data_IF_342287472847
#
_entry.id   IF_342287472847
#
_cell.length_a   1.000
_cell.length_b   1.000
_cell.length_c   1.000
_cell.angle_alpha   90.00
_cell.angle_beta   90.00
_cell.angle_gamma   90.00
#
_symmetry.space_group_name_H-M   'P 1'
#
loop_
_entity.id
_entity.type
_entity.pdbx_description
1 polymer ?
#
# COMPACT_ATOMS: atom_id res chain seq x y z
N UNK A 1 -36.66 -20.04 -13.40
CA UNK A 1 -34.98 -20.14 -13.42
C UNK A 1 -34.59 -18.93 -13.45
N UNK A 2 -33.74 -18.72 -12.06
CA UNK A 2 -33.28 -17.58 -11.52
C UNK A 2 -31.82 -17.15 -11.67
N UNK A 3 -31.54 -16.50 -12.72
CA UNK A 3 -30.25 -16.10 -12.78
C UNK A 3 -29.58 -14.72 -12.21
N UNK A 4 -28.63 -15.77 -10.87
CA UNK A 4 -27.83 -14.59 -10.19
C UNK A 4 -27.23 -14.18 -10.99
N UNK A 5 -27.04 -13.03 -10.69
CA UNK A 5 -25.84 -11.79 -11.19
C UNK A 5 -25.07 -11.47 -9.62
N UNK A 6 -23.77 -12.27 -9.69
CA UNK A 6 -23.06 -12.26 -8.83
C UNK A 6 -22.26 -11.15 -9.08
N UNK A 7 -22.12 -9.84 -8.28
CA UNK A 7 -21.59 -8.74 -8.68
C UNK A 7 -20.31 -9.14 -7.40
N UNK A 8 -19.11 -8.99 -8.02
CA UNK A 8 -17.38 -8.73 -6.91
C UNK A 8 -17.63 -7.36 -6.95
N UNK A 9 -17.49 -6.56 -5.66
CA UNK A 9 -17.69 -5.69 -4.91
C UNK A 9 -15.50 -5.83 -4.48
N UNK A 10 -14.78 -4.79 -5.25
CA UNK A 10 -13.66 -4.44 -3.95
C UNK A 10 -13.43 -2.78 -4.69
N UNK A 11 -13.68 -1.77 -3.57
CA UNK A 11 -13.34 -1.10 -3.16
C UNK A 11 -13.17 -0.04 -1.67
N UNK A 12 -11.84 0.30 -1.30
CA UNK A 12 -12.11 0.26 0.30
C UNK A 12 -12.39 1.61 0.71
N UNK A 13 -13.71 2.51 -0.10
CA UNK A 13 -14.84 2.95 -0.15
C UNK A 13 -15.79 3.05 -1.36
N UNK A 14 -16.26 1.81 -1.71
CA UNK A 14 -17.56 2.23 -2.22
C UNK A 14 -18.77 1.86 -1.97
N UNK A 15 -19.17 3.14 -1.97
CA UNK A 15 -20.58 3.90 -2.26
C UNK A 15 -20.55 3.19 -3.82
N UNK A 16 -21.78 2.13 -4.41
CA UNK A 16 -21.85 2.09 -5.72
C UNK A 16 -21.26 2.63 -6.94
N UNK A 17 -20.39 3.90 -6.50
CA UNK A 17 -20.53 4.61 -7.15
C UNK A 17 -18.66 4.56 -7.14
N UNK A 18 -18.13 5.18 -8.78
CA UNK A 18 -16.19 5.52 -8.30
C UNK A 18 -15.95 6.65 -7.61
N UNK A 19 -16.96 6.92 -5.98
CA UNK A 19 -16.28 7.98 -5.16
C UNK A 19 -15.25 7.84 -4.24
N UNK A 20 -14.80 8.86 -4.05
CA UNK A 20 -14.08 9.06 -2.96
C UNK A 20 -14.39 10.23 -1.86
N UNK A 21 -14.32 10.14 -0.83
CA UNK A 21 -14.45 11.04 0.26
C UNK A 21 -13.05 12.20 0.50
N UNK A 22 -13.42 13.40 0.56
CA UNK A 22 -12.27 14.30 0.27
C UNK A 22 -12.03 14.60 1.76
N UNK A 23 -12.88 14.99 2.15
CA UNK A 23 -13.08 16.07 3.60
C UNK A 23 -14.03 15.77 4.42
N UNK A 24 -14.38 15.82 5.63
CA UNK A 24 -14.96 15.04 6.56
C UNK A 24 -14.74 16.32 7.79
N UNK A 25 -15.47 17.49 7.98
CA UNK A 25 -16.03 18.38 9.25
C UNK A 25 -17.58 17.77 10.06
N UNK A 26 -17.41 18.54 11.20
CA UNK A 26 -18.08 18.38 11.73
C UNK A 26 -18.34 19.57 12.85
N UNK A 27 -19.80 19.77 13.29
CA UNK A 27 -19.96 20.90 15.00
C UNK A 27 -20.80 20.15 15.79
N UNK A 28 -20.51 20.63 16.91
CA UNK A 28 -21.59 19.76 17.76
C UNK A 28 -22.32 21.18 18.18
N UNK A 29 -23.56 20.59 17.94
CA UNK A 29 -24.87 21.95 18.67
C UNK A 29 -24.96 21.13 19.79
N UNK A 30 -24.52 22.53 21.27
CA UNK A 30 -25.30 22.17 22.31
C UNK A 30 -26.60 22.92 22.74
N UNK A 31 -27.62 21.66 22.48
CA UNK A 31 -28.90 22.59 23.09
C UNK A 31 -29.41 22.25 24.72
N UNK A 32 -28.90 23.25 25.70
CA UNK A 32 -29.32 23.06 26.84
C UNK A 32 -30.42 22.57 27.93
N UNK A 33 -31.31 21.52 26.34
CA UNK A 33 -32.41 20.97 26.77
C UNK A 33 -32.79 19.37 26.23
N UNK A 34 -31.68 18.96 25.46
CA UNK A 34 -31.30 17.83 24.73
C UNK A 34 -30.00 17.04 23.79
N UNK A 35 -29.88 16.01 24.25
CA UNK A 35 -29.24 15.02 24.00
C UNK A 35 -28.25 15.79 22.53
N UNK A 36 -26.80 16.07 22.78
CA UNK A 36 -26.20 16.73 21.36
C UNK A 36 -26.34 15.93 20.26
N UNK A 37 -27.13 17.05 18.86
CA UNK A 37 -26.67 16.47 17.45
C UNK A 37 -25.57 17.09 17.06
N UNK A 38 -25.27 16.20 15.81
CA UNK A 38 -23.84 16.71 15.62
C UNK A 38 -24.26 16.73 14.08
N UNK A 39 -23.73 17.64 13.32
CA UNK A 39 -24.14 18.31 12.09
C UNK A 39 -22.62 17.72 11.24
N UNK A 40 -22.91 16.69 10.31
CA UNK A 40 -21.39 16.73 9.85
C UNK A 40 -21.60 16.89 8.30
N UNK A 41 -20.92 17.48 7.67
CA UNK A 41 -20.45 17.96 6.65
C UNK A 41 -19.16 17.41 5.94
N UNK A 42 -19.44 16.32 4.57
CA UNK A 42 -18.40 15.30 3.92
C UNK A 42 -18.38 16.02 2.42
N UNK A 43 -17.33 16.23 1.87
CA UNK A 43 -17.20 16.63 0.24
C UNK A 43 -16.91 15.14 -0.34
N UNK A 44 -17.77 14.50 -1.03
CA UNK A 44 -17.14 13.41 -1.57
C UNK A 44 -16.91 13.83 -3.42
N UNK A 45 -16.17 13.35 -3.75
CA UNK A 45 -15.75 13.29 -5.21
C UNK A 45 -16.24 12.14 -5.65
N UNK A 46 -16.83 12.38 -7.10
CA UNK A 46 -18.04 11.00 -8.01
C UNK A 46 -17.61 11.77 -9.19
N UNK A 47 -16.58 11.32 -9.98
CA UNK A 47 -16.53 11.04 -11.06
C UNK A 47 -15.87 12.45 -11.36
N UNK A 48 -15.51 13.01 -10.85
CA UNK A 48 -14.38 14.23 -10.74
C UNK A 48 -15.45 15.78 -10.75
N UNK A 49 -16.64 15.22 -9.92
CA UNK A 49 -17.16 16.65 -9.73
C UNK A 49 -17.53 16.29 -7.91
N UNK A 50 -17.07 17.57 -6.74
CA UNK A 50 -17.40 17.67 -5.93
C UNK A 50 -19.22 17.58 -5.50
N UNK A 51 -19.19 16.56 -4.67
CA UNK A 51 -20.81 16.78 -4.15
C UNK A 51 -20.64 16.99 -2.97
N UNK A 52 -20.76 17.69 -2.06
CA UNK A 52 -21.86 17.57 -0.58
C UNK A 52 -22.57 16.52 0.22
N UNK A 53 -22.04 16.16 1.19
CA UNK A 53 -23.18 15.40 2.03
C UNK A 53 -23.07 16.12 3.16
N UNK A 54 -24.43 16.48 3.64
CA UNK A 54 -24.59 16.78 5.10
C UNK A 54 -25.35 15.86 5.78
N UNK A 55 -25.55 15.47 7.01
CA UNK A 55 -26.58 15.17 7.69
C UNK A 55 -26.24 14.90 9.35
N UNK A 56 -27.09 14.78 10.11
CA UNK A 56 -27.11 14.50 11.54
C UNK A 56 -27.71 13.47 12.53
N UNK A 57 -26.66 13.59 13.28
CA UNK A 57 -26.79 12.14 14.14
C UNK A 57 -26.73 12.63 15.46
N UNK A 58 -27.31 11.87 16.11
CA UNK A 58 -27.54 12.01 17.66
C UNK A 58 -26.71 11.85 18.41
N UNK A 59 -26.18 10.43 18.17
CA UNK A 59 -24.70 10.28 18.61
C UNK A 59 -23.31 10.34 17.65
N UNK A 60 -22.32 10.77 18.22
CA UNK A 60 -21.19 10.53 17.79
C UNK A 60 -20.54 9.97 17.08
N UNK A 61 -19.77 10.00 16.01
CA UNK A 61 -19.69 8.99 14.98
C UNK A 61 -18.57 8.88 15.42
N UNK A 62 -17.72 7.48 15.46
CA UNK A 62 -16.62 6.57 16.61
C UNK A 62 -15.80 6.84 15.21
N UNK A 63 -14.43 7.29 15.34
CA UNK A 63 -13.36 6.62 14.57
C UNK A 63 -13.73 4.90 13.86
N UNK A 64 -13.37 5.30 12.42
CA UNK A 64 -13.40 3.89 12.22
C UNK A 64 -15.26 3.29 12.11
N UNK A 65 -16.12 4.38 11.98
CA UNK A 65 -17.30 3.69 11.46
C UNK A 65 -17.36 4.18 9.71
N UNK A 66 -18.00 3.23 9.39
CA UNK A 66 -18.03 3.23 8.06
C UNK A 66 -19.68 4.08 7.39
N UNK A 67 -19.41 4.63 6.61
CA UNK A 67 -20.44 5.44 6.42
C UNK A 67 -20.98 5.10 4.56
N UNK A 68 -22.29 4.55 4.29
CA UNK A 68 -22.13 4.25 2.86
C UNK A 68 -22.78 5.17 2.17
N UNK A 69 -22.69 5.60 1.43
CA UNK A 69 -23.49 6.59 0.57
C UNK A 69 -23.54 6.20 -1.35
N UNK A 70 -24.79 6.81 -1.51
CA UNK A 70 -25.43 6.58 -2.87
C UNK A 70 -25.67 8.41 -3.79
N UNK A 71 -25.60 8.02 -4.92
CA UNK A 71 -25.88 9.00 -5.86
C UNK A 71 -27.17 8.78 -6.57
N UNK A 72 -28.06 9.76 -6.33
CA UNK A 72 -29.46 9.79 -6.81
C UNK A 72 -29.28 10.23 -8.49
N UNK A 73 -30.29 9.69 -9.53
CA UNK A 73 -30.12 9.91 -10.48
C UNK A 73 -30.00 11.58 -10.58
N UNK A 74 -30.30 12.71 -9.83
CA UNK A 74 -30.11 13.83 -9.66
C UNK A 74 -28.99 14.40 -9.60
N UNK A 75 -27.87 13.57 -9.08
CA UNK A 75 -26.31 13.96 -8.71
C UNK A 75 -26.26 14.38 -7.38
N UNK A 76 -27.82 13.73 -6.79
CA UNK A 76 -27.33 14.44 -5.21
C UNK A 76 -26.67 12.88 -4.30
N UNK A 77 -26.20 13.29 -3.52
CA UNK A 77 -25.50 12.36 -2.45
C UNK A 77 -26.20 12.05 -1.04
N UNK A 78 -27.06 10.74 -0.93
CA UNK A 78 -27.84 10.49 0.43
C UNK A 78 -26.96 8.86 1.01
N UNK A 79 -27.01 9.37 2.25
CA UNK A 79 -26.74 8.23 3.21
C UNK A 79 -27.42 7.01 2.96
N UNK A 80 -26.81 5.96 2.43
CA UNK A 80 -27.65 4.67 2.64
C UNK A 80 -27.85 3.87 3.39
N UNK A 81 -26.66 3.93 4.70
CA UNK A 81 -26.10 3.08 6.27
C UNK A 81 -25.37 3.56 6.91
N UNK A 82 -25.36 4.25 8.18
CA UNK A 82 -23.99 3.86 9.00
C UNK A 82 -23.65 3.07 9.72
N UNK A 83 -22.59 2.35 9.60
CA UNK A 83 -22.77 1.39 10.53
C UNK A 83 -21.10 1.98 11.42
N UNK A 84 -21.69 1.62 12.94
CA UNK A 84 -21.02 2.41 14.16
C UNK A 84 -20.64 1.19 14.67
N UNK A 85 -19.70 0.01 14.10
CA UNK A 85 -18.95 -1.07 14.31
C UNK A 85 -17.15 -0.40 14.53
N UNK A 86 -16.97 -0.88 15.83
CA UNK A 86 -15.13 -0.67 15.67
C UNK A 86 -15.11 -1.92 14.86
N UNK A 87 -15.16 -1.64 13.94
CA UNK A 87 -14.27 -2.92 12.94
C UNK A 87 -12.95 -3.34 13.53
N UNK A 88 -12.69 -4.44 13.84
CA UNK A 88 -11.45 -5.00 14.36
C UNK A 88 -10.61 -5.24 13.21
N UNK A 89 -9.60 -3.81 12.73
CA UNK A 89 -9.36 -3.76 12.00
C UNK A 89 -7.67 -4.78 11.85
N UNK A 90 -7.52 -5.83 12.99
CA UNK A 90 -6.33 -6.82 12.96
C UNK A 90 -6.37 -7.96 12.13
N UNK A 91 -5.63 -7.12 10.70
CA UNK A 91 -4.77 -7.81 10.57
C UNK A 91 -4.32 -8.75 9.58
N UNK A 92 -5.94 -9.86 8.99
CA UNK A 92 -5.33 -10.60 8.34
C UNK A 92 -6.41 -10.59 6.75
N UNK A 93 -7.26 -10.18 6.89
CA UNK A 93 -8.00 -10.83 5.98
C UNK A 93 -8.57 -9.11 4.68
N UNK A 94 -7.32 -8.13 5.16
CA UNK A 94 -8.05 -6.82 4.57
C UNK A 94 -6.68 -6.70 2.82
N UNK A 95 -6.99 -7.38 2.12
CA UNK A 95 -6.49 -6.59 0.37
C UNK A 95 -5.77 -5.21 0.30
N UNK A 96 -6.45 -4.59 0.85
CA UNK A 96 -5.92 -3.33 0.58
C UNK A 96 -5.54 -2.74 2.16
N UNK A 97 -4.77 -3.34 2.51
CA UNK A 97 -3.75 -2.83 3.63
C UNK A 97 -3.05 -1.84 3.31
N UNK A 98 -2.56 -1.36 2.19
CA UNK A 98 -1.58 0.15 1.70
C UNK A 98 -2.47 1.22 2.04
N UNK A 99 -3.88 1.41 1.65
CA UNK A 99 -4.87 2.52 1.79
C UNK A 99 -5.00 3.33 3.24
N UNK A 100 -4.68 1.95 4.30
CA UNK A 100 -4.71 2.95 5.63
C UNK A 100 -4.02 4.06 5.81
N UNK A 101 -4.26 5.25 5.99
CA UNK A 101 -3.45 6.19 6.78
C UNK A 101 -3.48 5.67 7.88
N UNK A 102 -2.42 4.77 8.55
CA UNK A 102 -1.90 4.12 9.89
C UNK A 102 -1.62 5.23 10.68
N UNK A 103 -2.29 5.42 11.81
CA UNK A 103 -1.52 6.80 12.60
C UNK A 103 0.26 5.83 13.28
N UNK A 104 0.34 7.26 12.49
CA UNK A 104 1.92 7.37 13.14
C UNK A 104 3.16 6.66 12.92
N UNK A 105 3.92 6.91 11.95
CA UNK A 105 3.91 8.00 10.33
C UNK A 105 2.98 7.50 9.92
N UNK A 106 2.50 8.05 9.14
CA UNK A 106 1.31 8.09 7.69
C UNK A 106 2.23 6.95 7.04
N UNK A 107 1.68 5.77 6.46
CA UNK A 107 2.61 4.93 5.56
C UNK A 107 2.92 5.69 4.26
N UNK A 108 2.45 6.68 4.20
CA UNK A 108 3.00 7.97 3.09
C UNK A 108 4.39 8.44 3.42
N UNK A 109 4.43 8.85 4.99
CA UNK A 109 5.99 9.14 5.22
C UNK A 109 6.84 8.17 5.26
N UNK A 110 6.43 7.16 5.76
CA UNK A 110 7.04 5.92 5.53
C UNK A 110 7.61 5.99 3.83
N UNK A 111 6.60 5.62 3.15
CA UNK A 111 6.79 5.54 1.50
C UNK A 111 8.07 6.73 1.15
N UNK A 112 7.35 8.00 1.54
CA UNK A 112 8.65 9.02 1.72
C UNK A 112 9.76 9.11 2.32
N UNK A 113 9.86 7.87 3.31
CA UNK A 113 11.27 7.95 4.04
C UNK A 113 12.16 6.88 3.54
N UNK A 114 11.44 6.07 2.94
CA UNK A 114 11.77 4.94 2.03
C UNK A 114 12.57 5.38 0.29
N UNK A 115 11.78 6.69 -0.01
CA UNK A 115 12.42 7.31 -1.56
C UNK A 115 13.85 7.83 -1.05
N UNK A 116 13.18 8.58 0.53
CA UNK A 116 14.56 9.43 0.91
C UNK A 116 16.12 8.67 1.16
N UNK A 117 16.06 7.69 1.28
CA UNK A 117 16.83 6.51 2.02
C UNK A 117 17.66 5.71 0.34
N UNK A 118 16.73 5.39 -0.33
CA UNK A 118 17.21 5.22 -1.70
C UNK A 118 17.72 6.43 -2.82
N UNK A 119 17.33 7.31 -2.26
CA UNK A 119 17.98 8.64 -3.28
C UNK A 119 19.59 8.81 -2.52
N UNK A 120 19.48 8.71 -1.54
CA UNK A 120 20.61 9.02 -0.43
C UNK A 120 21.55 8.34 -0.78
N UNK A 121 20.79 6.98 -0.97
CA UNK A 121 22.19 5.59 -1.20
C UNK A 121 22.85 5.81 -2.44
N UNK A 122 21.69 6.15 -3.19
CA UNK A 122 22.29 6.06 -4.40
C UNK A 122 23.22 7.78 -4.89
N UNK A 123 22.79 8.48 -4.26
CA UNK A 123 23.88 9.37 -4.23
C UNK A 123 25.40 9.67 -3.34
N UNK A 124 25.26 8.74 -2.67
CA UNK A 124 26.47 8.19 -1.63
C UNK A 124 27.37 7.40 -3.12
N UNK A 125 26.56 6.60 -3.73
CA UNK A 125 27.53 5.39 -4.46
C UNK A 125 28.01 6.52 -5.94
N UNK A 126 27.46 7.34 -6.24
CA UNK A 126 27.58 8.00 -7.68
C UNK A 126 29.25 8.61 -6.72
N UNK A 127 28.94 9.66 -5.85
CA UNK A 127 30.01 10.35 -5.34
C UNK A 127 31.61 9.16 -5.45
N UNK A 128 31.09 8.02 -4.84
CA UNK A 128 32.11 6.97 -4.29
C UNK A 128 32.85 6.42 -6.21
N UNK A 129 31.70 6.54 -7.64
CA UNK A 129 32.29 6.50 -8.68
C UNK A 129 31.63 4.76 -9.24
N UNK A 130 30.78 4.62 -8.19
CA UNK A 130 30.06 3.29 -8.22
C UNK A 130 28.76 3.21 -9.35
N UNK A 131 28.71 2.47 -10.32
CA UNK A 131 27.95 1.95 -11.62
C UNK A 131 26.93 1.50 -11.18
N UNK A 132 25.41 2.11 -10.92
CA UNK A 132 24.17 1.47 -10.82
C UNK A 132 23.76 0.20 -11.83
N UNK A 133 24.06 -0.86 -11.13
CA UNK A 133 23.27 -1.91 -12.30
C UNK A 133 22.48 -2.63 -11.88
N UNK A 134 21.54 -3.14 -13.80
CA UNK A 134 20.73 -4.46 -13.25
C UNK A 134 21.32 -5.59 -13.72
N UNK A 135 20.83 -6.89 -12.93
CA UNK A 135 21.12 -7.88 -13.27
C UNK A 135 19.99 -9.22 -13.39
N UNK A 136 19.51 -10.18 -14.28
CA UNK A 136 18.46 -11.07 -14.14
C UNK A 136 17.76 -11.64 -12.61
N UNK A 137 16.94 -11.71 -12.99
CA UNK A 137 15.95 -11.79 -11.45
C UNK A 137 15.86 -13.14 -11.81
N UNK A 138 15.40 -13.86 -12.92
CA UNK A 138 15.04 -14.80 -13.05
C UNK A 138 16.32 -15.45 -13.90
N UNK A 139 16.46 -16.86 -13.54
CA UNK A 139 17.86 -17.64 -13.52
C UNK A 139 17.60 -18.68 -13.81
N UNK A 140 18.28 -19.59 -14.80
CA UNK A 140 18.29 -20.76 -15.27
C UNK A 140 18.87 -22.03 -13.71
N UNK A 141 19.32 -21.19 -13.55
CA UNK A 141 19.63 -22.08 -12.09
C UNK A 141 20.02 -20.74 -10.34
N UNK A 142 19.48 -21.87 -9.45
CA UNK A 142 19.62 -20.53 -8.26
C UNK A 142 21.21 -20.78 -7.65
N UNK A 143 20.89 -19.78 -6.73
CA UNK A 143 22.83 -19.62 -6.25
C UNK A 143 22.62 -20.46 -5.16
N UNK A 144 23.72 -21.59 -5.24
CA UNK A 144 24.32 -22.42 -3.81
C UNK A 144 24.22 -22.52 -3.09
N UNK A 145 23.43 -21.35 -2.29
CA UNK A 145 22.92 -21.04 -0.71
C UNK A 145 22.53 -21.81 -0.28
N UNK A 146 22.75 -22.66 0.69
CA UNK A 146 22.10 -24.01 1.23
C UNK A 146 20.97 -23.33 2.43
N UNK A 147 21.44 -22.42 2.98
CA UNK A 147 20.42 -21.84 3.94
C UNK A 147 19.17 -21.14 3.57
N UNK A 148 18.83 -20.56 1.84
CA UNK A 148 17.60 -20.27 1.97
C UNK A 148 17.38 -20.91 0.41
N UNK A 149 15.81 -20.87 0.50
CA UNK A 149 14.69 -21.48 -0.50
C UNK A 149 14.66 -20.66 -1.70
N UNK A 150 15.27 -21.01 -2.71
CA UNK A 150 14.97 -20.28 -3.86
C UNK A 150 13.65 -20.23 -4.83
N UNK A 151 12.74 -19.70 -5.07
CA UNK A 151 11.03 -19.71 -5.31
C UNK A 151 11.53 -19.90 -7.27
N UNK A 152 10.82 -21.37 -7.20
CA UNK A 152 11.24 -21.91 -8.60
C UNK A 152 9.59 -21.63 -9.61
N UNK A 153 9.96 -21.28 -10.45
CA UNK A 153 9.02 -21.02 -11.91
C UNK A 153 9.39 -21.89 -12.56
N UNK A 154 8.09 -22.05 -14.03
CA UNK A 154 7.81 -22.78 -14.99
C UNK A 154 8.93 -22.56 -16.21
N UNK A 155 9.81 -21.49 -16.21
CA UNK A 155 10.80 -20.79 -16.78
C UNK A 155 12.55 -21.26 -16.21
N UNK A 156 12.40 -21.10 -15.22
CA UNK A 156 13.81 -21.06 -14.43
C UNK A 156 13.67 -20.60 -12.65
N UNK A 157 14.47 -19.99 -12.01
CA UNK A 157 14.13 -19.52 -10.38
C UNK A 157 14.58 -17.69 -10.16
N UNK A 158 13.36 -17.58 -9.50
CA UNK A 158 14.25 -16.49 -8.94
C UNK A 158 15.29 -16.10 -7.93
N UNK A 159 16.08 -15.11 -7.75
CA UNK A 159 16.98 -14.76 -7.16
C UNK A 159 16.84 -14.96 -6.00
N UNK A 160 17.69 -15.30 -5.43
CA UNK A 160 18.17 -15.08 -3.29
C UNK A 160 18.49 -13.64 -2.94
N UNK A 161 19.39 -13.48 -4.05
CA UNK A 161 20.29 -12.55 -3.91
C UNK A 161 21.21 -12.23 -5.69
N UNK A 162 21.48 -11.00 -5.86
CA UNK A 162 22.26 -10.88 -7.01
C UNK A 162 23.73 -10.96 -7.06
N UNK A 163 24.02 -11.60 -6.11
CA UNK A 163 25.73 -12.16 -5.70
C UNK A 163 26.36 -12.71 -7.25
N UNK A 164 25.63 -13.69 -7.61
CA UNK A 164 26.59 -14.62 -8.61
C UNK A 164 26.47 -13.72 -9.64
N UNK A 165 25.64 -12.99 -10.03
CA UNK A 165 25.30 -12.12 -11.78
C UNK A 165 26.26 -10.88 -11.19
N UNK A 166 25.79 -9.98 -10.23
CA UNK A 166 27.10 -8.95 -10.30
C UNK A 166 28.62 -9.31 -9.71
N UNK A 167 29.39 -10.59 -9.17
CA UNK A 167 30.72 -11.31 -9.72
C UNK A 167 30.61 -11.26 -10.82
N UNK A 168 29.71 -12.26 -11.74
CA UNK A 168 30.24 -12.05 -13.44
C UNK A 168 30.54 -10.99 -13.95
N UNK A 169 29.80 -9.06 -13.45
CA UNK A 169 30.11 -8.53 -13.80
C UNK A 169 31.51 -7.95 -13.55
N UNK A 170 31.59 -8.35 -12.07
CA UNK A 170 32.97 -7.59 -11.44
C UNK A 170 34.46 -8.77 -12.63
N UNK A 171 34.50 -9.82 -12.84
CA UNK A 171 34.77 -10.29 -13.78
C UNK A 171 34.99 -9.75 -14.84
N UNK A 172 34.01 -9.14 -15.73
CA UNK A 172 34.22 -8.68 -16.99
C UNK A 172 34.56 -7.03 -17.14
N UNK A 173 35.02 -6.66 -15.47
CA UNK A 173 36.20 -5.45 -15.56
C UNK A 173 35.08 -4.34 -15.04
N UNK A 174 34.21 -4.73 -14.46
CA UNK A 174 32.94 -3.31 -13.46
C UNK A 174 34.00 -3.39 -12.24
N UNK A 175 34.72 -2.61 -12.30
CA UNK A 175 35.65 -2.30 -11.06
C UNK A 175 34.68 -1.60 -9.68
N UNK A 176 33.68 -0.99 -9.99
CA UNK A 176 32.90 -0.56 -9.44
C UNK A 176 31.43 -0.10 -9.41
N UNK A 177 30.82 -1.17 -8.73
CA UNK A 177 28.93 -1.51 -9.01
C UNK A 177 28.45 -2.00 -8.11
N UNK A 178 27.12 -1.40 -7.95
CA UNK A 178 25.99 -1.42 -6.73
C UNK A 178 24.72 -1.93 -7.24
N UNK A 179 24.01 -2.73 -7.06
CA UNK A 179 22.32 -2.49 -7.36
C UNK A 179 21.13 -3.07 -5.81
N UNK A 180 20.51 -2.25 -6.66
CA UNK A 180 18.80 -2.65 -5.76
C UNK A 180 18.35 -3.66 -6.08
N UNK A 181 18.21 -4.55 -5.94
CA UNK A 181 17.92 -6.02 -6.63
C UNK A 181 16.26 -6.06 -5.43
N UNK A 182 15.17 -7.35 -6.64
CA UNK A 182 14.27 -7.73 -5.90
C UNK A 182 14.98 -8.77 -5.71
N UNK A 183 14.56 -9.56 -4.40
CA UNK A 183 14.74 -10.78 -4.16
C UNK A 183 13.82 -11.54 -3.27
N UNK A 184 14.11 -13.16 -3.83
CA UNK A 184 12.99 -13.69 -3.46
C UNK A 184 13.11 -14.78 -2.25
N UNK A 185 13.01 -14.91 -1.80
CA UNK A 185 13.14 -16.55 -0.23
C UNK A 185 11.75 -16.83 0.46
N UNK A 186 11.48 -18.29 -0.67
CA UNK A 186 10.21 -18.70 -0.01
C UNK A 186 9.73 -18.73 0.98
N UNK A 187 10.54 -19.30 1.82
CA UNK A 187 10.36 -19.85 3.46
C UNK A 187 10.34 -18.03 4.76
N UNK A 188 11.06 -16.98 3.97
CA UNK A 188 10.73 -15.89 4.93
C UNK A 188 9.56 -15.08 5.26
N UNK A 189 8.89 -15.53 6.22
CA UNK A 189 7.51 -15.30 6.28
C UNK A 189 7.69 -14.69 7.50
N UNK A 190 7.05 -13.37 8.15
CA UNK A 190 7.08 -13.26 9.53
C UNK A 190 7.14 -11.20 9.63
N UNK A 191 6.87 -10.94 10.69
CA UNK A 191 6.86 -9.11 11.24
C UNK A 191 7.94 -8.53 10.56
N UNK A 192 8.97 -9.09 10.63
CA UNK A 192 10.39 -8.35 9.72
C UNK A 192 10.43 -9.37 8.37
N UNK A 193 10.07 -10.25 7.70
CA UNK A 193 10.25 -11.42 6.68
C UNK A 193 9.09 -10.91 6.07
N UNK A 194 9.52 -10.64 4.53
CA UNK A 194 8.87 -10.59 3.50
C UNK A 194 9.33 -11.72 2.58
N UNK A 195 8.73 -13.11 1.58
CA UNK A 195 9.22 -13.20 0.88
C UNK A 195 9.46 -12.56 -0.40
N UNK A 196 9.42 -11.46 -0.75
CA UNK A 196 9.97 -10.20 -1.55
C UNK A 196 10.59 -9.76 -0.85
N UNK A 197 12.30 -9.35 -1.36
CA UNK A 197 12.22 -7.71 -0.57
C UNK A 197 13.16 -6.94 -1.47
N UNK A 198 13.26 -6.19 -0.97
CA UNK A 198 14.75 -5.27 -1.39
C UNK A 198 15.87 -5.58 -0.99
N UNK A 199 16.72 -5.84 -1.61
CA UNK A 199 18.31 -5.41 -1.31
C UNK A 199 19.06 -5.11 -1.78
N UNK A 200 20.06 -4.08 -1.63
CA UNK A 200 20.77 -3.42 -1.66
C UNK A 200 22.20 -4.06 -1.64
N UNK A 201 22.97 -4.59 -2.77
CA UNK A 201 24.85 -5.22 -3.06
C UNK A 201 25.35 -4.54 -3.65
N UNK A 202 26.52 -4.45 -3.81
CA UNK A 202 27.65 -3.52 -4.15
C UNK A 202 28.98 -4.49 -3.92
N UNK A 203 30.29 -4.31 -5.24
CA UNK A 203 31.13 -5.04 -5.19
C UNK A 203 32.18 -3.75 -5.90
N UNK A 204 33.35 -3.72 -5.16
CA UNK A 204 34.66 -3.25 -5.81
C UNK A 204 35.71 -4.40 -5.98
N UNK A 205 36.84 -3.67 -7.29
CA UNK A 205 37.91 -4.31 -6.67
C UNK A 205 38.68 -3.43 -5.95
N UNK A 206 39.81 -4.36 -5.65
CA UNK A 206 40.76 -3.64 -4.61
C UNK A 206 42.09 -3.29 -5.41
#
# INVERSE_FOLDING_TARGET
MSGSSKIFGNSLLSGNYNGRVIEVSFEAEQSQRSSPEYLYSILVLVEDQLLPLSFREKKNINKGALISFGVTENSEIKIIKIKNHAFNFDTESDLLRWRRPANNPSRMEMLRTRQRILRAIREWFEEQNFIETETPILVRAPSPEAQFSPEQTSSGYLITSPEFQMKRLLSGGFERIFQFARCFRKNESGPLHNPEFTMLEWYRTN
#
